data_IF_464481571381
#
_entry.id   IF_464481571381
#
_cell.length_a   1.000
_cell.length_b   1.000
_cell.length_c   1.000
_cell.angle_alpha   90.00
_cell.angle_beta   90.00
_cell.angle_gamma   90.00
#
_symmetry.space_group_name_H-M   'P 1'
#
loop_
_entity.id
_entity.type
_entity.pdbx_description
1 polymer ?
2 non-polymer ?
#
# COMPACT_ATOMS: atom_id res chain seq x y z
N UNK A 7 -13.28 14.45 19.08
CA UNK A 7 -12.67 13.21 19.53
C UNK A 7 -11.71 12.66 18.48
N UNK A 8 -10.79 11.80 18.92
CA UNK A 8 -9.79 11.22 18.04
C UNK A 8 -9.92 9.70 17.99
N UNK A 9 -11.01 9.18 18.54
CA UNK A 9 -11.28 7.75 18.47
C UNK A 9 -11.72 7.39 17.06
N UNK A 10 -12.63 8.19 16.52
CA UNK A 10 -13.11 7.97 15.16
C UNK A 10 -11.94 7.92 14.18
N UNK A 11 -10.98 8.82 14.37
CA UNK A 11 -9.79 8.87 13.53
C UNK A 11 -9.07 7.53 13.50
N UNK A 12 -8.36 7.22 14.59
CA UNK A 12 -7.64 5.96 14.70
C UNK A 12 -8.50 4.81 14.19
N UNK A 13 -9.73 4.74 14.69
CA UNK A 13 -10.65 3.70 14.26
C UNK A 13 -10.67 3.66 12.73
N UNK A 14 -11.15 4.73 12.12
CA UNK A 14 -11.26 4.79 10.67
C UNK A 14 -9.96 4.36 9.99
N UNK A 15 -8.84 4.90 10.46
CA UNK A 15 -7.54 4.58 9.87
C UNK A 15 -7.21 3.10 9.99
N UNK A 16 -7.28 2.58 11.21
CA UNK A 16 -6.99 1.18 11.46
C UNK A 16 -7.96 0.29 10.70
N UNK A 17 -9.18 0.79 10.52
CA UNK A 17 -10.19 0.05 9.77
C UNK A 17 -9.83 0.06 8.29
N UNK A 18 -9.15 1.12 7.86
CA UNK A 18 -8.67 1.23 6.48
C UNK A 18 -7.46 0.32 6.26
N UNK A 19 -7.05 -0.37 7.32
CA UNK A 19 -5.92 -1.28 7.24
C UNK A 19 -6.37 -2.73 7.39
N UNK A 20 -7.68 -2.94 7.34
CA UNK A 20 -8.26 -4.28 7.43
C UNK A 20 -8.71 -4.80 6.07
N UNK A 21 -8.57 -6.11 5.88
CA UNK A 21 -9.03 -6.75 4.65
C UNK A 21 -10.48 -6.38 4.38
N UNK A 22 -10.80 -6.15 3.11
CA UNK A 22 -12.13 -5.68 2.73
C UNK A 22 -13.14 -6.82 2.63
N UNK A 23 -12.67 -8.06 2.62
CA UNK A 23 -13.57 -9.21 2.46
C UNK A 23 -13.68 -10.07 3.72
N UNK A 24 -12.56 -10.60 4.20
CA UNK A 24 -12.61 -11.40 5.42
C UNK A 24 -12.73 -10.48 6.63
N UNK A 25 -12.31 -9.23 6.47
CA UNK A 25 -12.42 -8.22 7.53
C UNK A 25 -11.62 -8.58 8.79
N UNK A 26 -10.90 -9.69 8.75
CA UNK A 26 -10.11 -10.12 9.89
C UNK A 26 -8.63 -9.75 9.76
N UNK A 27 -7.98 -10.26 8.71
CA UNK A 27 -6.56 -10.00 8.50
C UNK A 27 -6.33 -8.61 7.90
N UNK A 28 -5.10 -8.12 8.00
CA UNK A 28 -4.78 -6.78 7.51
C UNK A 28 -4.47 -6.79 6.03
N UNK A 29 -4.74 -5.67 5.38
CA UNK A 29 -4.46 -5.50 3.96
C UNK A 29 -2.96 -5.56 3.71
N UNK A 30 -2.53 -6.48 2.85
CA UNK A 30 -1.09 -6.65 2.61
C UNK A 30 -0.73 -7.04 1.19
N UNK A 31 -1.69 -7.00 0.28
CA UNK A 31 -1.40 -7.33 -1.11
C UNK A 31 -2.28 -6.57 -2.09
N UNK A 32 -1.76 -6.35 -3.29
CA UNK A 32 -2.46 -5.56 -4.29
C UNK A 32 -2.75 -6.35 -5.55
N UNK A 33 -3.65 -5.83 -6.38
CA UNK A 33 -4.01 -6.47 -7.63
C UNK A 33 -3.31 -5.78 -8.79
N UNK A 34 -3.03 -6.53 -9.85
CA UNK A 34 -2.34 -5.98 -11.01
C UNK A 34 -3.03 -6.36 -12.31
N UNK A 35 -3.14 -5.40 -13.25
CA UNK A 35 -2.59 -4.04 -13.14
C UNK A 35 -3.53 -3.13 -12.37
N UNK A 36 -4.66 -3.70 -11.97
CA UNK A 36 -5.68 -3.01 -11.18
C UNK A 36 -5.13 -1.89 -10.30
N UNK A 37 -4.40 -2.26 -9.25
CA UNK A 37 -3.81 -1.27 -8.36
C UNK A 37 -4.39 -1.27 -6.95
N UNK A 38 -5.69 -1.54 -6.85
CA UNK A 38 -6.38 -1.54 -5.56
C UNK A 38 -5.73 -2.48 -4.54
N UNK A 39 -5.32 -1.92 -3.41
CA UNK A 39 -4.72 -2.68 -2.33
C UNK A 39 -5.70 -2.80 -1.17
N UNK A 40 -6.61 -3.77 -1.25
CA UNK A 40 -7.72 -3.85 -0.30
C UNK A 40 -7.94 -5.24 0.29
N UNK A 41 -6.99 -6.15 0.08
CA UNK A 41 -7.13 -7.51 0.59
C UNK A 41 -5.90 -8.03 1.32
N UNK A 42 -6.06 -9.17 1.98
CA UNK A 42 -4.96 -9.86 2.65
C UNK A 42 -4.57 -11.04 1.77
N UNK A 43 -3.36 -11.55 1.97
CA UNK A 43 -2.84 -12.63 1.14
C UNK A 43 -3.87 -13.72 0.88
N UNK A 44 -4.53 -14.18 1.94
CA UNK A 44 -5.44 -15.32 1.83
C UNK A 44 -6.68 -15.03 0.97
N UNK A 45 -7.13 -13.78 0.98
CA UNK A 45 -8.31 -13.40 0.21
C UNK A 45 -7.95 -13.05 -1.23
N UNK A 46 -6.74 -12.56 -1.43
CA UNK A 46 -6.27 -12.21 -2.76
C UNK A 46 -6.04 -13.46 -3.61
N UNK A 47 -5.59 -14.53 -2.97
CA UNK A 47 -5.33 -15.79 -3.67
C UNK A 47 -6.62 -16.48 -4.09
N UNK A 48 -7.73 -16.07 -3.48
CA UNK A 48 -9.03 -16.70 -3.72
C UNK A 48 -9.81 -15.98 -4.81
N UNK A 49 -9.52 -14.70 -5.00
CA UNK A 49 -10.27 -13.88 -5.96
C UNK A 49 -9.67 -13.93 -7.36
N UNK A 50 -10.54 -13.86 -8.37
CA UNK A 50 -10.10 -13.85 -9.76
C UNK A 50 -10.26 -12.46 -10.35
N UNK A 51 -11.05 -11.62 -9.67
CA UNK A 51 -11.27 -10.24 -10.11
C UNK A 51 -11.37 -9.28 -8.93
N UNK A 52 -11.01 -8.02 -9.17
CA UNK A 52 -10.97 -7.00 -8.13
C UNK A 52 -12.35 -6.66 -7.58
N UNK A 53 -12.50 -6.68 -6.25
CA UNK A 53 -13.77 -6.37 -5.57
C UNK A 53 -14.21 -4.93 -5.78
N UNK A 54 -13.25 -4.02 -5.95
CA UNK A 54 -13.57 -2.61 -6.08
C UNK A 54 -13.99 -2.24 -7.51
N UNK A 55 -13.12 -2.51 -8.48
CA UNK A 55 -13.35 -2.05 -9.84
C UNK A 55 -13.80 -3.15 -10.80
N UNK A 56 -13.80 -4.40 -10.34
CA UNK A 56 -14.28 -5.53 -11.13
C UNK A 56 -13.41 -5.84 -12.35
N UNK A 57 -12.10 -5.88 -12.17
CA UNK A 57 -11.21 -6.22 -13.28
C UNK A 57 -10.38 -7.45 -12.95
N UNK A 58 -10.29 -8.36 -13.91
CA UNK A 58 -9.54 -9.60 -13.71
C UNK A 58 -8.16 -9.32 -13.13
N UNK A 59 -7.87 -9.98 -12.02
CA UNK A 59 -6.57 -9.89 -11.39
C UNK A 59 -5.58 -10.71 -12.20
N UNK A 60 -4.58 -10.05 -12.78
CA UNK A 60 -3.57 -10.74 -13.57
C UNK A 60 -2.44 -11.26 -12.69
N UNK A 61 -2.19 -10.56 -11.59
CA UNK A 61 -1.10 -10.91 -10.68
C UNK A 61 -1.31 -10.22 -9.34
N UNK A 62 -0.88 -10.86 -8.26
CA UNK A 62 -0.92 -10.24 -6.95
C UNK A 62 0.49 -9.92 -6.46
N UNK A 63 0.71 -8.66 -6.09
CA UNK A 63 1.99 -8.23 -5.55
C UNK A 63 1.91 -8.06 -4.04
N UNK A 64 2.84 -8.66 -3.32
CA UNK A 64 2.93 -8.42 -1.89
C UNK A 64 3.41 -6.99 -1.67
N UNK A 65 2.89 -6.33 -0.64
CA UNK A 65 2.96 -4.87 -0.58
C UNK A 65 4.09 -4.24 0.25
N UNK A 66 4.30 -4.70 1.48
CA UNK A 66 5.28 -4.08 2.38
C UNK A 66 5.04 -2.58 2.60
N UNK A 67 4.10 -2.28 3.50
CA UNK A 67 3.74 -0.91 3.82
C UNK A 67 4.46 -0.40 5.07
N UNK A 68 4.87 0.88 5.04
CA UNK A 68 5.59 1.52 6.14
C UNK A 68 4.70 1.75 7.36
N UNK A 69 3.54 1.10 7.39
CA UNK A 69 2.62 1.23 8.52
C UNK A 69 2.36 -0.12 9.19
N UNK A 70 2.46 -1.19 8.41
CA UNK A 70 2.18 -2.54 8.91
C UNK A 70 3.35 -3.11 9.70
N UNK B 7 -2.04 13.39 24.94
CA UNK B 7 -2.60 13.74 23.64
C UNK B 7 -2.23 12.70 22.59
N UNK B 8 -3.09 12.56 21.59
CA UNK B 8 -2.86 11.62 20.50
C UNK B 8 -2.49 12.37 19.23
N UNK B 9 -2.37 13.69 19.36
CA UNK B 9 -1.99 14.53 18.23
C UNK B 9 -0.64 14.10 17.67
N UNK B 10 0.19 13.52 18.53
CA UNK B 10 1.49 13.01 18.10
C UNK B 10 1.35 11.63 17.48
N UNK B 11 0.29 10.91 17.86
CA UNK B 11 0.03 9.60 17.29
C UNK B 11 -0.23 9.70 15.79
N UNK B 12 -1.23 10.49 15.42
CA UNK B 12 -1.54 10.72 14.01
C UNK B 12 -0.33 11.32 13.30
N UNK B 13 0.42 12.15 14.02
CA UNK B 13 1.59 12.79 13.45
C UNK B 13 2.62 11.73 13.06
N UNK B 14 2.75 10.70 13.88
CA UNK B 14 3.70 9.63 13.61
C UNK B 14 3.25 8.74 12.44
N UNK B 15 1.95 8.48 12.36
CA UNK B 15 1.41 7.65 11.28
C UNK B 15 1.47 8.37 9.94
N UNK B 16 0.93 9.58 9.90
CA UNK B 16 0.94 10.39 8.69
C UNK B 16 2.37 10.59 8.17
N UNK B 17 3.32 10.74 9.08
CA UNK B 17 4.71 10.92 8.69
C UNK B 17 5.27 9.65 8.06
N UNK B 18 4.64 8.52 8.36
CA UNK B 18 5.04 7.25 7.79
C UNK B 18 4.50 7.12 6.37
N UNK B 19 3.51 7.94 6.05
CA UNK B 19 2.86 7.90 4.74
C UNK B 19 3.52 8.82 3.73
N UNK B 20 4.74 9.26 4.02
CA UNK B 20 5.40 10.23 3.15
C UNK B 20 6.61 9.63 2.45
N UNK B 21 6.80 10.03 1.20
CA UNK B 21 7.91 9.55 0.36
C UNK B 21 9.23 9.53 1.12
N UNK B 22 9.99 8.45 0.95
CA UNK B 22 11.22 8.24 1.71
C UNK B 22 12.46 8.77 0.98
N UNK B 23 12.26 9.63 0.00
CA UNK B 23 13.38 10.24 -0.69
C UNK B 23 13.18 11.75 -0.88
N UNK B 24 12.12 12.13 -1.57
CA UNK B 24 11.82 13.55 -1.73
C UNK B 24 11.13 14.07 -0.47
N UNK B 25 10.51 13.17 0.28
CA UNK B 25 9.88 13.51 1.55
C UNK B 25 8.87 14.65 1.43
N UNK B 26 8.12 14.68 0.34
CA UNK B 26 7.12 15.73 0.13
C UNK B 26 5.76 15.17 -0.24
N UNK B 27 5.72 14.26 -1.21
CA UNK B 27 4.47 13.62 -1.61
C UNK B 27 4.28 12.30 -0.86
N UNK B 28 3.05 11.79 -0.87
CA UNK B 28 2.72 10.58 -0.13
C UNK B 28 3.08 9.32 -0.90
N UNK B 29 3.33 8.24 -0.16
CA UNK B 29 3.63 6.96 -0.79
C UNK B 29 2.42 6.49 -1.59
N UNK B 30 2.66 6.08 -2.83
CA UNK B 30 1.57 5.58 -3.67
C UNK B 30 2.06 4.68 -4.80
N UNK B 31 3.30 4.22 -4.69
CA UNK B 31 3.90 3.39 -5.73
C UNK B 31 4.68 2.22 -5.16
N UNK B 32 4.59 1.09 -5.84
CA UNK B 32 5.28 -0.12 -5.41
C UNK B 32 6.41 -0.45 -6.36
N UNK B 33 7.49 -0.97 -5.80
CA UNK B 33 8.60 -1.47 -6.59
C UNK B 33 8.43 -2.96 -6.78
N UNK B 34 8.29 -3.40 -8.02
CA UNK B 34 8.16 -4.82 -8.32
C UNK B 34 9.49 -5.39 -8.79
N UNK B 35 9.79 -6.63 -8.39
CA UNK B 35 8.90 -7.50 -7.60
C UNK B 35 9.08 -7.43 -6.08
N UNK B 36 10.08 -6.72 -5.58
CA UNK B 36 10.35 -6.74 -4.14
C UNK B 36 9.15 -6.24 -3.33
N UNK B 37 8.36 -5.36 -3.93
CA UNK B 37 7.12 -4.90 -3.32
C UNK B 37 7.31 -3.94 -2.16
N UNK B 38 8.27 -3.03 -2.26
CA UNK B 38 8.50 -2.04 -1.21
C UNK B 38 7.80 -0.73 -1.50
N UNK B 39 6.66 -0.51 -0.85
CA UNK B 39 5.89 0.70 -1.07
C UNK B 39 6.40 1.86 -0.24
N UNK B 40 7.46 2.51 -0.72
CA UNK B 40 8.10 3.54 0.07
C UNK B 40 8.35 4.86 -0.67
N UNK B 41 7.90 4.95 -1.91
CA UNK B 41 8.11 6.17 -2.68
C UNK B 41 6.81 6.78 -3.22
N UNK B 42 6.90 8.01 -3.71
CA UNK B 42 5.79 8.61 -4.41
C UNK B 42 5.95 8.26 -5.88
N UNK B 43 5.04 8.74 -6.72
CA UNK B 43 5.04 8.34 -8.13
C UNK B 43 6.28 8.84 -8.87
N UNK B 44 6.65 10.10 -8.62
CA UNK B 44 7.74 10.73 -9.35
C UNK B 44 9.16 10.39 -8.87
N UNK B 45 9.27 9.78 -7.69
CA UNK B 45 10.57 9.33 -7.21
C UNK B 45 10.76 7.88 -7.61
N UNK B 46 9.64 7.18 -7.75
CA UNK B 46 9.65 5.79 -8.15
C UNK B 46 10.13 5.69 -9.59
N UNK B 47 9.88 6.74 -10.37
CA UNK B 47 10.22 6.76 -11.78
C UNK B 47 11.74 6.79 -12.00
N UNK B 48 12.42 7.66 -11.26
CA UNK B 48 13.86 7.82 -11.40
C UNK B 48 14.63 6.59 -10.94
N UNK B 49 14.23 6.02 -9.81
CA UNK B 49 14.98 4.93 -9.19
C UNK B 49 14.92 3.63 -9.98
N UNK B 50 16.08 3.00 -10.16
CA UNK B 50 16.19 1.78 -10.94
C UNK B 50 16.36 0.58 -10.02
N UNK B 51 16.46 0.87 -8.73
CA UNK B 51 16.58 -0.17 -7.71
C UNK B 51 15.86 0.24 -6.44
N UNK B 52 15.58 -0.74 -5.59
CA UNK B 52 14.89 -0.47 -4.34
C UNK B 52 15.85 0.15 -3.33
N UNK B 53 15.54 1.38 -2.89
CA UNK B 53 16.33 2.10 -1.88
C UNK B 53 16.37 1.36 -0.56
N UNK B 54 15.62 0.27 -0.46
CA UNK B 54 15.55 -0.47 0.79
C UNK B 54 16.26 -1.81 0.70
N UNK B 55 15.95 -2.58 -0.34
CA UNK B 55 16.53 -3.92 -0.47
C UNK B 55 17.56 -4.01 -1.58
N UNK B 56 17.62 -2.99 -2.42
CA UNK B 56 18.62 -2.92 -3.48
C UNK B 56 18.36 -3.93 -4.58
N UNK B 57 17.11 -4.34 -4.73
CA UNK B 57 16.77 -5.27 -5.79
C UNK B 57 16.37 -4.51 -7.05
N UNK B 58 16.76 -5.05 -8.19
CA UNK B 58 16.45 -4.47 -9.48
C UNK B 58 14.95 -4.22 -9.66
N UNK B 59 14.57 -2.95 -9.82
CA UNK B 59 13.19 -2.61 -10.09
C UNK B 59 12.82 -3.00 -11.51
N UNK B 60 11.91 -3.96 -11.64
CA UNK B 60 11.47 -4.42 -12.95
C UNK B 60 10.34 -3.56 -13.48
N UNK B 61 9.24 -3.52 -12.73
CA UNK B 61 8.12 -2.65 -13.07
C UNK B 61 7.68 -1.89 -11.82
N UNK B 62 7.00 -0.76 -12.03
CA UNK B 62 6.41 -0.02 -10.92
C UNK B 62 4.89 -0.09 -11.00
N UNK B 63 4.25 -0.30 -9.86
CA UNK B 63 2.80 -0.39 -9.80
C UNK B 63 2.19 0.68 -8.90
N UNK B 64 1.32 1.51 -9.47
CA UNK B 64 0.63 2.53 -8.69
C UNK B 64 -0.45 1.92 -7.81
N UNK B 65 -0.23 1.94 -6.50
CA UNK B 65 -1.18 1.34 -5.58
C UNK B 65 -2.28 2.30 -5.17
N UNK B 66 -3.27 1.76 -4.46
CA UNK B 66 -4.39 2.54 -3.98
C UNK B 66 -4.79 2.11 -2.57
N UNK B 67 -3.93 2.38 -1.60
CA UNK B 67 -4.28 2.10 -0.22
C UNK B 67 -5.45 2.98 0.18
N UNK B 68 -6.42 2.42 0.88
CA UNK B 68 -7.55 3.20 1.32
C UNK B 68 -7.33 3.77 2.69
N UNK B 69 -6.07 3.96 3.01
CA UNK B 69 -5.68 4.68 4.17
C UNK B 69 -5.59 6.05 3.64
N UNK B 70 -5.88 6.15 2.35
CA UNK B 70 -6.02 7.38 1.62
C UNK B 70 -4.69 7.84 1.14
X LIG C 1 -8.90 -11.27 3.86
X LIG D 1 -9.45 -2.78 -8.76
X LIG E 1 9.13 11.32 -3.78
X LIG F 1 12.64 -3.56 -2.17
#
# INVERSE_FOLDING_TARGET
GAQQTRVLQEKLRKLKEAMLCMVCCEEEINSTFCPCGHTVCCESCAAQLQSCPVCRSRVEHVQHVYLPTHTSLLNLTVI
GAQQTRVLQEKLRKLKEAMLCMVCCEEEINSTFCPCGHTVCCESCAAQLQSCPVCRSRVEHVQHVYLPTHTSLLNLTVI
ZN ZN
ZN ZN
ZN ZN
ZN ZN
#
